data_IF_680287491887
#
_entry.id   IF_680287491887
#
_cell.length_a   1.000
_cell.length_b   1.000
_cell.length_c   1.000
_cell.angle_alpha   90.00
_cell.angle_beta   90.00
_cell.angle_gamma   90.00
#
_symmetry.space_group_name_H-M   'P 1'
#
loop_
_entity.id
_entity.type
_entity.pdbx_description
1 polymer ?
#
# COMPACT_ATOMS: atom_id res chain seq x y z
N UNK A 1 63.40 35.44 -3.96
CA UNK A 1 62.93 34.02 -4.17
C UNK A 1 61.56 34.36 -4.08
N UNK A 2 60.70 33.58 -5.20
CA UNK A 2 59.27 34.25 -5.14
C UNK A 2 58.96 32.42 -4.41
N UNK A 3 58.36 32.02 -3.64
CA UNK A 3 58.06 30.93 -3.11
C UNK A 3 56.82 30.94 -4.26
N UNK A 4 56.59 29.76 -4.91
CA UNK A 4 55.22 29.00 -5.56
C UNK A 4 54.55 27.83 -4.84
N UNK A 5 53.45 28.25 -4.06
CA UNK A 5 52.77 27.39 -3.15
C UNK A 5 51.73 26.82 -4.30
N UNK A 6 51.67 25.20 -4.27
CA UNK A 6 51.08 24.41 -5.25
C UNK A 6 49.48 24.29 -4.62
N UNK A 7 49.08 24.45 -4.80
CA UNK A 7 47.35 24.12 -4.23
C UNK A 7 47.35 22.81 -5.35
N UNK A 8 47.60 21.75 -4.17
CA UNK A 8 46.89 20.27 -4.89
C UNK A 8 45.21 20.27 -5.18
N UNK A 9 44.96 20.16 -6.11
CA UNK A 9 43.30 20.08 -6.35
C UNK A 9 43.24 18.71 -5.56
N UNK A 10 42.14 18.75 -4.84
CA UNK A 10 42.13 17.14 -4.55
C UNK A 10 40.41 17.16 -4.87
N UNK A 11 40.73 16.29 -6.14
CA UNK A 11 39.32 15.73 -6.97
C UNK A 11 38.44 14.85 -5.58
N UNK A 12 37.74 15.16 -4.55
CA UNK A 12 36.54 14.31 -4.73
C UNK A 12 35.88 13.94 -5.95
N UNK A 13 36.15 12.82 -6.34
CA UNK A 13 35.35 11.84 -7.21
C UNK A 13 33.75 11.53 -6.49
N UNK A 14 32.93 12.27 -6.89
CA UNK A 14 31.61 12.18 -6.52
C UNK A 14 31.23 10.84 -7.45
N UNK A 15 31.98 9.51 -6.75
CA UNK A 15 31.04 7.97 -7.56
C UNK A 15 29.58 8.71 -7.39
N UNK A 16 29.05 9.03 -8.42
CA UNK A 16 27.21 8.66 -8.65
C UNK A 16 27.05 7.67 -8.27
N UNK A 17 26.97 6.87 -6.85
CA UNK A 17 26.23 5.49 -6.68
C UNK A 17 25.08 6.08 -7.84
N UNK A 18 24.92 5.05 -8.34
CA UNK A 18 23.88 4.92 -9.65
C UNK A 18 22.60 4.22 -7.84
N UNK A 19 21.70 5.79 -8.18
CA UNK A 19 20.31 5.70 -7.45
C UNK A 19 19.93 4.43 -7.95
N UNK A 20 19.55 3.62 -7.11
CA UNK A 20 18.53 2.33 -7.42
C UNK A 20 17.25 2.96 -7.40
N UNK A 21 16.56 2.91 -8.67
CA UNK A 21 15.31 3.30 -9.06
C UNK A 21 14.08 3.39 -8.03
N UNK A 22 13.72 3.98 -7.22
CA UNK A 22 12.69 3.34 -6.37
C UNK A 22 11.59 2.58 -6.69
N UNK A 23 11.28 1.37 -6.15
CA UNK A 23 9.43 0.67 -6.56
C UNK A 23 8.87 1.78 -7.53
N UNK A 24 8.10 1.15 -8.26
CA UNK A 24 6.91 1.95 -8.54
C UNK A 24 5.67 1.38 -8.12
N UNK A 25 4.44 2.00 -8.25
CA UNK A 25 3.24 1.55 -8.05
C UNK A 25 2.13 1.48 -9.16
N UNK A 26 1.69 0.45 -9.49
CA UNK A 26 0.71 0.55 -10.45
C UNK A 26 -1.05 0.15 -10.16
N UNK A 27 -1.55 1.04 -11.34
CA UNK A 27 -2.90 0.53 -10.76
C UNK A 27 -3.21 -0.12 -11.97
N UNK A 28 -4.23 -1.50 -12.23
CA UNK A 28 -4.72 -2.30 -13.53
C UNK A 28 -6.16 -2.08 -13.41
N UNK A 29 -6.76 -1.75 -13.98
CA UNK A 29 -8.17 -1.92 -14.23
C UNK A 29 -8.51 -2.89 -14.24
N UNK A 30 -9.62 -3.19 -13.79
CA UNK A 30 -9.95 -4.80 -13.51
C UNK A 30 -10.71 -5.84 -14.66
N UNK A 31 -9.80 -6.38 -15.21
CA UNK A 31 -9.66 -7.34 -16.42
C UNK A 31 -10.47 -8.39 -16.11
N UNK A 32 -10.97 -9.01 -16.74
CA UNK A 32 -12.06 -9.78 -16.36
C UNK A 32 -11.23 -11.36 -16.41
N UNK A 33 -10.62 -11.47 -15.84
CA UNK A 33 -10.17 -12.72 -15.62
C UNK A 33 -9.55 -13.14 -13.81
N UNK A 34 -10.23 -12.57 -13.14
CA UNK A 34 -9.75 -12.65 -11.35
C UNK A 34 -9.72 -11.22 -10.56
N UNK A 35 -10.83 -10.60 -10.36
CA UNK A 35 -11.11 -9.50 -9.59
C UNK A 35 -10.10 -8.85 -8.62
N UNK A 36 -9.63 -7.94 -9.35
CA UNK A 36 -8.61 -7.04 -7.89
C UNK A 36 -9.91 -6.29 -7.05
N UNK A 37 -10.29 -6.78 -6.06
CA UNK A 37 -11.01 -6.29 -5.26
C UNK A 37 -10.91 -5.55 -4.09
N UNK A 38 -10.96 -4.64 -4.49
CA UNK A 38 -10.80 -2.85 -3.94
C UNK A 38 -11.74 -2.73 -2.64
N UNK A 39 -11.74 -2.40 -1.64
CA UNK A 39 -12.56 -1.92 -0.28
C UNK A 39 -12.29 -0.75 -0.42
N UNK A 40 -13.52 0.21 -1.54
CA UNK A 40 -14.05 1.43 -1.06
C UNK A 40 -14.18 2.10 0.28
N UNK A 41 -13.57 2.60 1.19
CA UNK A 41 -13.78 2.98 2.30
C UNK A 41 -15.25 4.06 2.34
N UNK A 42 -14.80 5.18 1.38
CA UNK A 42 -15.72 5.82 1.29
C UNK A 42 -17.24 5.29 1.17
N UNK A 43 -17.14 4.55 -0.32
CA UNK A 43 -18.31 3.81 -0.58
C UNK A 43 -18.87 3.12 1.06
N UNK A 44 -17.93 2.63 1.94
CA UNK A 44 -18.45 1.46 2.94
C UNK A 44 -19.25 2.97 4.23
N UNK A 45 -18.48 3.91 4.30
CA UNK A 45 -19.02 5.21 4.91
C UNK A 45 -20.41 5.33 4.51
N UNK A 46 -20.71 5.79 3.12
CA UNK A 46 -22.15 6.46 2.47
C UNK A 46 -23.29 4.98 2.64
N UNK A 47 -22.76 3.49 2.55
CA UNK A 47 -23.78 2.25 2.85
C UNK A 47 -24.00 2.47 4.35
N UNK A 48 -23.08 2.57 4.96
CA UNK A 48 -23.27 2.69 6.63
C UNK A 48 -24.48 4.08 7.37
N UNK A 49 -24.17 4.85 6.87
CA UNK A 49 -24.91 6.47 6.85
C UNK A 49 -26.06 6.46 6.20
N UNK A 50 -26.18 5.53 5.17
CA UNK A 50 -27.70 5.03 4.50
C UNK A 50 -28.67 3.98 5.14
N UNK A 51 -28.36 3.15 5.73
CA UNK A 51 -28.93 1.78 6.13
C UNK A 51 -29.06 2.18 8.01
N UNK A 52 -28.05 2.67 8.44
CA UNK A 52 -27.59 2.81 10.08
C UNK A 52 -28.31 3.90 10.60
N UNK A 53 -27.98 5.33 9.73
CA UNK A 53 -28.33 6.64 10.38
C UNK A 53 -29.43 7.47 9.47
N UNK A 54 -29.45 7.03 8.83
CA UNK A 54 -30.84 7.75 7.95
C UNK A 54 -30.62 7.60 6.15
N UNK A 55 -31.29 9.01 5.67
CA UNK A 55 -31.91 8.61 4.16
C UNK A 55 -31.49 9.99 3.43
N UNK A 56 -31.13 10.32 2.35
CA UNK A 56 -31.28 11.83 2.00
C UNK A 56 -29.71 12.06 2.67
N UNK A 57 -28.51 11.65 2.33
CA UNK A 57 -27.19 12.40 2.90
C UNK A 57 -27.07 13.72 2.07
N UNK A 58 -27.01 14.28 2.75
CA UNK A 58 -26.34 15.63 2.63
C UNK A 58 -25.11 16.00 2.48
N UNK A 59 -24.07 15.16 3.18
CA UNK A 59 -23.22 15.30 2.58
C UNK A 59 -22.22 13.77 4.04
N UNK A 60 -20.84 13.65 3.78
CA UNK A 60 -20.40 12.81 4.83
C UNK A 60 -18.94 13.05 4.84
N UNK A 61 -18.16 13.20 5.62
CA UNK A 61 -16.74 13.16 5.19
C UNK A 61 -15.75 12.57 6.16
N UNK A 62 -14.78 11.78 5.78
CA UNK A 62 -13.90 11.21 6.29
C UNK A 62 -12.77 12.03 6.75
N UNK A 63 -12.49 12.98 5.83
CA UNK A 63 -11.17 14.08 6.17
C UNK A 63 -11.31 15.41 6.02
N UNK A 64 -11.80 16.18 5.58
CA UNK A 64 -12.33 17.37 5.05
C UNK A 64 -13.45 17.70 6.10
N UNK A 65 -13.14 18.48 6.36
CA UNK A 65 -13.71 19.63 7.16
C UNK A 65 -15.12 20.01 6.25
N UNK A 66 -16.46 20.00 6.48
CA UNK A 66 -17.66 20.81 5.62
C UNK A 66 -17.94 21.81 6.14
N UNK A 67 -18.30 23.11 5.78
CA UNK A 67 -18.67 24.62 5.54
C UNK A 67 -19.27 24.78 7.01
N UNK A 68 -20.28 23.96 7.22
CA UNK A 68 -21.29 24.06 8.17
C UNK A 68 -20.98 22.30 9.37
N UNK A 69 -20.29 22.05 8.83
CA UNK A 69 -20.08 20.60 9.84
C UNK A 69 -19.07 20.64 10.77
N UNK A 70 -18.83 19.26 11.52
CA UNK A 70 -18.36 18.77 12.58
C UNK A 70 -16.73 18.57 11.70
N UNK A 71 -15.58 18.25 12.22
CA UNK A 71 -14.50 18.03 11.91
C UNK A 71 -14.14 16.89 12.24
N UNK A 72 -14.51 15.30 11.04
CA UNK A 72 -13.48 14.35 11.14
C UNK A 72 -12.42 14.17 11.88
N UNK A 73 -12.27 13.29 12.51
CA UNK A 73 -11.07 12.87 13.19
C UNK A 73 -10.07 11.47 12.84
N UNK A 74 -10.65 11.02 11.84
CA UNK A 74 -10.25 9.81 11.23
C UNK A 74 -8.64 9.99 11.12
N UNK A 75 -7.86 9.16 10.97
CA UNK A 75 -6.48 8.08 10.36
C UNK A 75 -6.84 7.12 10.05
N UNK A 76 -5.53 7.07 9.04
CA UNK A 76 -5.46 5.34 8.68
C UNK A 76 -3.66 4.97 9.06
N UNK A 77 -3.77 3.73 9.11
CA UNK A 77 -1.92 3.51 9.19
C UNK A 77 -2.09 2.02 8.56
N UNK A 78 -1.17 1.41 7.59
CA UNK A 78 -1.07 0.01 7.38
C UNK A 78 0.12 -0.31 7.83
N UNK A 79 0.02 -1.35 8.75
CA UNK A 79 0.70 -2.21 9.33
C UNK A 79 2.17 -2.57 8.81
N UNK A 80 2.77 -3.90 9.31
CA UNK A 80 4.09 -4.47 8.86
C UNK A 80 3.45 -5.57 7.67
N UNK A 81 4.47 -5.28 6.41
CA UNK A 81 4.25 -6.64 5.66
C UNK A 81 4.32 -7.91 6.84
N UNK A 82 3.22 -9.21 6.49
CA UNK A 82 3.48 -10.59 6.89
C UNK A 82 3.45 -11.38 5.66
N UNK A 83 4.12 -12.21 5.89
CA UNK A 83 4.21 -13.17 4.51
C UNK A 83 4.14 -14.31 4.88
N UNK A 84 3.34 -15.49 3.94
CA UNK A 84 2.92 -17.00 4.31
C UNK A 84 3.93 -17.77 4.73
N UNK A 85 3.55 -19.17 5.75
CA UNK A 85 4.57 -20.09 5.94
C UNK A 85 5.84 -20.68 4.66
N UNK A 86 6.59 -20.61 4.57
CA UNK A 86 7.61 -21.49 3.56
C UNK A 86 8.68 -20.01 2.83
N UNK A 87 8.03 -18.66 2.90
CA UNK A 87 8.70 -17.59 2.59
C UNK A 87 9.73 -17.17 3.17
N UNK A 88 10.45 -17.52 3.95
CA UNK A 88 11.46 -17.54 4.80
C UNK A 88 13.12 -17.20 4.36
N UNK A 89 13.41 -17.89 3.01
CA UNK A 89 14.48 -17.32 2.19
C UNK A 89 14.60 -16.82 1.50
N UNK A 90 13.66 -15.53 1.53
CA UNK A 90 13.92 -14.18 0.95
C UNK A 90 15.32 -13.61 0.81
N UNK A 91 15.49 -14.00 -0.19
CA UNK A 91 16.43 -12.50 -0.71
C UNK A 91 18.03 -13.36 -0.60
N UNK A 92 18.36 -14.69 -1.31
CA UNK A 92 19.62 -14.91 -1.42
C UNK A 92 19.85 -14.50 -2.86
N UNK A 93 20.33 -13.33 -3.14
CA UNK A 93 20.56 -12.97 -4.67
C UNK A 93 21.98 -13.07 -4.65
N UNK A 94 22.36 -14.39 -5.82
CA UNK A 94 23.83 -13.71 -5.88
C UNK A 94 24.05 -12.95 -6.92
N UNK A 95 25.55 -12.53 -6.92
CA UNK A 95 25.93 -11.29 -7.42
C UNK A 95 25.95 -11.54 -8.87
N UNK A 96 25.19 -12.39 -9.33
CA UNK A 96 25.35 -13.28 -11.01
C UNK A 96 24.31 -12.78 -11.52
N UNK A 97 22.91 -12.90 -11.18
CA UNK A 97 21.44 -12.91 -11.60
C UNK A 97 20.77 -11.61 -11.37
N UNK A 98 20.18 -11.61 -12.46
CA UNK A 98 19.36 -10.13 -12.33
C UNK A 98 17.98 -10.45 -11.86
N UNK A 99 17.74 -9.68 -11.28
CA UNK A 99 16.08 -9.69 -9.88
C UNK A 99 15.13 -8.88 -10.65
N UNK A 100 14.04 -9.37 -10.72
CA UNK A 100 12.54 -9.00 -10.62
C UNK A 100 11.77 -9.01 -9.55
N UNK A 101 11.09 -8.25 -8.96
CA UNK A 101 10.13 -8.10 -7.81
C UNK A 101 8.82 -7.47 -8.13
N UNK A 102 7.87 -8.38 -7.80
CA UNK A 102 6.55 -7.77 -8.11
C UNK A 102 6.00 -8.45 -6.72
N UNK A 103 4.96 -7.09 -6.36
CA UNK A 103 3.82 -7.25 -5.43
C UNK A 103 2.36 -7.02 -6.14
N UNK A 104 1.77 -8.88 -6.31
CA UNK A 104 0.25 -8.38 -7.05
C UNK A 104 -0.27 -8.16 -5.68
N UNK A 105 -1.54 -7.08 -5.11
CA UNK A 105 -2.07 -6.78 -4.47
C UNK A 105 -3.67 -6.98 -5.47
N UNK A 106 -4.33 -8.17 -4.49
CA UNK A 106 -4.76 -8.70 -4.93
C UNK A 106 -6.89 -8.17 -4.18
N UNK A 107 -6.52 -8.14 -2.97
CA UNK A 107 -7.46 -7.55 -1.80
C UNK A 107 -6.75 -6.16 -1.60
N UNK A 108 -6.83 -5.50 -2.75
CA UNK A 108 -6.46 -3.71 -2.29
C UNK A 108 -7.69 -2.62 -1.19
N UNK A 109 -7.22 -1.60 -1.62
CA UNK A 109 -8.28 -0.66 -0.70
C UNK A 109 -8.31 0.72 -1.37
N UNK A 110 -9.42 1.34 -1.51
CA UNK A 110 -9.37 2.91 -2.05
C UNK A 110 -9.29 3.52 -0.87
N UNK A 111 -9.03 4.89 -0.33
CA UNK A 111 -9.34 5.67 1.05
C UNK A 111 -8.69 7.04 0.68
N UNK A 112 -9.33 8.24 1.73
CA UNK A 112 -8.41 9.23 1.50
C UNK A 112 -7.03 9.72 1.97
N UNK A 113 -6.89 8.34 2.42
CA UNK A 113 -5.45 8.67 3.58
C UNK A 113 -4.18 7.64 2.62
N UNK A 114 -3.04 8.31 2.44
CA UNK A 114 -2.06 7.94 1.95
C UNK A 114 -1.83 6.70 2.96
N UNK A 115 -1.75 5.53 2.46
CA UNK A 115 -1.09 3.68 3.35
C UNK A 115 0.03 3.44 3.33
N UNK A 116 1.16 4.31 3.52
CA UNK A 116 2.41 3.91 3.50
C UNK A 116 3.04 2.82 4.26
N UNK A 117 3.45 1.84 3.12
CA UNK A 117 4.56 0.44 4.05
C UNK A 117 6.25 0.79 4.02
N UNK A 118 6.55 0.04 4.92
CA UNK A 118 8.18 -0.19 4.56
C UNK A 118 8.36 -1.60 3.81
N UNK A 119 9.36 -1.33 2.86
CA UNK A 119 9.86 -2.66 2.13
C UNK A 119 10.97 -2.65 1.93
N UNK A 120 11.70 -4.19 2.74
CA UNK A 120 13.18 -4.33 2.59
C UNK A 120 13.01 -5.26 1.60
N UNK A 121 14.35 -4.61 0.39
CA UNK A 121 14.31 -6.42 -0.19
C UNK A 121 15.71 -5.87 -0.54
N UNK A 122 16.55 -7.44 -0.83
CA UNK A 122 18.08 -7.68 -0.89
C UNK A 122 18.10 -8.07 -2.32
N UNK A 123 18.68 -7.28 -2.94
CA UNK A 123 19.48 -7.10 -4.23
C UNK A 123 21.01 -7.28 -4.01
N UNK A 124 22.06 -7.67 -5.18
CA UNK A 124 23.14 -8.32 -5.04
C UNK A 124 23.98 -8.41 -3.70
N UNK A 125 23.48 -9.00 -2.83
CA UNK A 125 23.81 -9.35 -1.51
C UNK A 125 23.61 -8.03 0.14
N UNK A 126 23.14 -7.11 -0.66
CA UNK A 126 22.73 -6.01 -0.37
C UNK A 126 20.98 -5.68 0.42
N UNK A 127 20.87 -5.37 1.54
CA UNK A 127 19.06 -4.41 1.78
C UNK A 127 19.42 -3.60 1.69
N UNK A 128 17.87 -3.05 0.75
CA UNK A 128 17.31 -1.93 0.15
C UNK A 128 15.99 -1.68 1.21
N UNK A 129 15.63 -0.51 1.63
CA UNK A 129 14.17 -0.54 2.09
C UNK A 129 13.96 1.12 1.30
N UNK A 130 12.58 0.52 1.23
CA UNK A 130 11.23 1.41 0.37
C UNK A 130 9.90 1.77 1.20
N UNK A 131 9.72 3.18 1.08
CA UNK A 131 8.75 3.69 1.66
C UNK A 131 7.92 3.57 0.11
N UNK A 132 6.39 3.11 0.27
CA UNK A 132 4.99 2.80 -0.77
C UNK A 132 4.57 2.60 -0.01
N UNK A 133 3.67 3.83 -0.95
CA UNK A 133 1.78 3.89 -0.90
C UNK A 133 1.14 2.25 -1.80
N UNK A 134 0.33 1.94 -0.40
CA UNK A 134 -0.66 0.78 -1.55
C UNK A 134 -1.59 1.53 -1.45
N UNK A 135 -2.23 2.25 -1.38
CA UNK A 135 -3.55 3.09 -1.68
C UNK A 135 -3.70 2.92 -2.61
N UNK A 136 -4.77 2.77 -3.45
CA UNK A 136 -5.39 2.02 -4.65
C UNK A 136 -4.29 1.53 -5.72
N UNK A 137 -3.29 0.91 -5.06
CA UNK A 137 -2.72 -0.07 -5.53
C UNK A 137 -2.74 -1.30 -6.33
N UNK A 138 -2.73 -1.31 -7.45
CA UNK A 138 -2.71 -3.21 -7.99
C UNK A 138 -2.02 -3.85 -7.75
N UNK A 139 -0.74 -3.45 -7.91
CA UNK A 139 0.99 -3.82 -7.72
C UNK A 139 1.93 -2.83 -7.47
N UNK A 140 3.14 -3.53 -6.60
CA UNK A 140 3.97 -2.44 -6.61
C UNK A 140 5.28 -3.00 -7.13
N UNK A 141 6.02 -2.78 -8.16
CA UNK A 141 7.31 -3.52 -9.19
C UNK A 141 8.51 -2.38 -8.93
N UNK A 142 9.46 -3.56 -8.68
CA UNK A 142 10.80 -3.11 -9.02
C UNK A 142 11.73 -4.30 -9.72
N UNK A 143 12.28 -3.06 -10.50
CA UNK A 143 13.37 -4.02 -11.76
C UNK A 143 14.52 -3.14 -11.92
N UNK A 144 15.19 -3.92 -10.91
CA UNK A 144 16.71 -2.81 -10.85
C UNK A 144 17.69 -3.07 -11.91
N UNK A 145 17.64 -4.05 -12.52
CA UNK A 145 18.33 -4.36 -13.94
C UNK A 145 17.58 -4.70 -15.33
N UNK A 146 16.27 -3.85 -15.01
CA UNK A 146 15.47 -3.89 -16.39
C UNK A 146 15.48 -4.97 -17.10
N UNK A 147 15.19 -5.99 -16.75
CA UNK A 147 14.66 -7.38 -17.07
C UNK A 147 13.14 -7.29 -17.29
N UNK A 148 13.38 -8.44 -18.51
CA UNK A 148 12.05 -8.60 -19.38
C UNK A 148 11.09 -9.40 -18.67
N UNK A 149 10.00 -9.38 -18.34
CA UNK A 149 9.08 -10.36 -17.20
C UNK A 149 8.52 -11.58 -17.73
N UNK A 150 9.00 -12.71 -17.76
CA UNK A 150 9.12 -13.81 -18.60
C UNK A 150 9.61 -14.03 -19.74
N UNK A 151 11.14 -13.75 -19.39
CA UNK A 151 12.19 -14.21 -20.92
C UNK A 151 11.67 -15.00 -21.70
N UNK A 152 12.09 -14.84 -23.14
CA UNK A 152 11.63 -16.35 -24.14
C UNK A 152 12.54 -17.41 -23.58
N UNK A 153 13.71 -16.98 -22.98
CA UNK A 153 14.85 -18.56 -22.45
C UNK A 153 14.51 -18.06 -21.28
N UNK A 154 13.64 -19.63 -20.57
CA UNK A 154 13.30 -19.91 -19.44
C UNK A 154 14.13 -20.68 -18.81
N UNK A 155 15.43 -21.21 -19.49
CA UNK A 155 16.57 -22.39 -18.95
C UNK A 155 17.47 -22.04 -17.64
N UNK A 156 17.30 -20.44 -17.60
CA UNK A 156 17.92 -19.66 -16.18
C UNK A 156 17.03 -19.24 -15.24
N UNK A 157 15.94 -19.12 -15.93
CA UNK A 157 14.36 -18.33 -15.49
C UNK A 157 14.42 -19.07 -14.04
N UNK A 158 14.00 -18.52 -12.99
CA UNK A 158 13.44 -18.57 -11.53
C UNK A 158 12.55 -18.11 -10.83
N UNK A 159 10.95 -18.24 -10.19
CA UNK A 159 10.41 -17.42 -9.76
C UNK A 159 10.28 -18.14 -8.14
N UNK A 160 10.21 -17.59 -6.96
CA UNK A 160 9.36 -17.74 -5.92
C UNK A 160 8.17 -16.79 -5.74
N UNK A 161 7.54 -17.66 -4.72
CA UNK A 161 5.79 -16.83 -4.82
C UNK A 161 5.59 -16.94 -3.61
N UNK A 162 5.12 -16.15 -3.13
CA UNK A 162 4.47 -16.10 -1.84
C UNK A 162 3.60 -14.92 -1.59
N UNK A 163 2.27 -15.48 -0.97
CA UNK A 163 1.43 -14.87 -0.04
C UNK A 163 1.83 -13.65 0.62
N UNK A 164 1.64 -12.56 0.74
CA UNK A 164 1.49 -11.17 1.75
C UNK A 164 0.19 -11.15 2.36
N UNK A 165 0.16 -10.63 3.58
CA UNK A 165 -0.71 -9.71 4.20
C UNK A 165 -0.30 -8.47 4.94
N UNK A 166 -1.46 -7.59 4.75
CA UNK A 166 -1.01 -6.54 5.70
C UNK A 166 -2.19 -5.50 6.32
N UNK A 167 -2.12 -5.64 7.74
CA UNK A 167 -3.29 -4.88 8.47
C UNK A 167 -3.64 -3.50 8.28
N UNK A 168 -4.63 -3.14 7.87
CA UNK A 168 -4.98 -1.68 7.82
C UNK A 168 -5.91 -1.21 8.70
N UNK A 169 -5.10 -0.31 9.51
CA UNK A 169 -6.06 0.23 11.15
C UNK A 169 -6.76 1.72 10.64
N UNK A 170 -7.54 1.59 11.01
CA UNK A 170 -7.91 3.04 10.98
C UNK A 170 -8.89 3.78 12.30
N UNK A 171 -8.62 4.92 12.83
CA UNK A 171 -8.77 4.98 13.88
C UNK A 171 -9.42 6.63 14.38
N UNK A 172 -10.82 6.95 14.94
CA UNK A 172 -11.24 7.75 15.21
C UNK A 172 -12.78 8.15 14.72
N UNK A 173 -13.28 8.99 13.94
CA UNK A 173 -14.43 9.60 13.74
C UNK A 173 -14.85 9.71 12.16
N UNK A 174 -15.95 9.95 11.54
CA UNK A 174 -16.31 10.38 9.88
C UNK A 174 -17.65 11.42 10.70
N UNK A 175 -17.66 12.59 9.74
CA UNK A 175 -18.48 13.77 10.22
C UNK A 175 -20.19 13.23 9.12
N UNK A 176 -21.01 13.10 9.28
CA UNK A 176 -22.43 13.01 8.45
C UNK A 176 -23.80 14.42 8.43
N UNK A 177 -24.13 14.14 7.67
CA UNK A 177 -25.27 14.76 7.86
C UNK A 177 -26.20 14.20 6.62
N UNK A 178 -27.49 14.03 7.42
CA UNK A 178 -28.52 13.81 6.75
C UNK A 178 -30.35 14.04 7.24
N UNK A 179 -31.01 14.18 5.96
CA UNK A 179 -32.27 14.98 6.24
C UNK A 179 -33.21 14.12 6.83
N UNK A 180 -33.02 12.96 7.01
CA UNK A 180 -34.70 12.01 7.86
C UNK A 180 -33.20 10.98 8.46
N UNK A 181 -33.88 11.28 10.08
CA UNK A 181 -33.01 9.98 10.74
C UNK A 181 -33.87 8.51 10.94
N UNK A 182 -33.21 7.72 10.99
CA UNK A 182 -33.86 6.41 11.67
C UNK A 182 -33.82 6.90 13.30
N UNK A 183 -34.83 6.18 14.02
CA UNK A 183 -34.72 6.52 15.45
C UNK A 183 -34.50 7.99 16.10
N UNK A 184 -33.69 7.93 17.28
CA UNK A 184 -33.44 8.66 17.96
C UNK A 184 -32.13 9.55 17.92
N UNK A 185 -31.55 9.02 16.21
CA UNK A 185 -30.07 9.54 15.85
C UNK A 185 -30.39 11.06 15.20
N UNK A 186 -29.37 11.69 15.69
CA UNK A 186 -28.93 12.90 15.29
C UNK A 186 -29.23 13.21 14.09
N UNK A 187 -29.41 14.30 13.69
CA UNK A 187 -29.26 14.53 11.98
C UNK A 187 -27.91 15.00 11.26
N UNK A 188 -27.55 15.56 12.09
CA UNK A 188 -25.73 15.61 11.89
C UNK A 188 -24.75 15.38 12.96
N UNK A 189 -23.28 15.42 12.60
CA UNK A 189 -22.23 14.98 13.95
C UNK A 189 -21.28 13.83 13.89
N UNK A 190 -20.85 13.63 14.44
CA UNK A 190 -19.45 12.25 14.46
C UNK A 190 -19.88 11.47 14.61
N UNK A 191 -19.61 10.18 13.86
CA UNK A 191 -19.68 8.55 14.02
C UNK A 191 -18.38 7.97 14.18
N UNK A 192 -17.91 7.23 15.39
CA UNK A 192 -17.25 6.20 14.97
C UNK A 192 -16.53 5.31 14.40
N UNK A 193 -15.87 5.12 13.47
CA UNK A 193 -15.48 4.13 12.21
C UNK A 193 -15.77 2.72 12.41
N UNK A 194 -15.75 2.38 13.51
CA UNK A 194 -15.60 1.22 13.66
C UNK A 194 -16.51 0.96 13.04
N UNK A 195 -18.24 1.30 13.65
CA UNK A 195 -19.34 0.66 13.21
C UNK A 195 -19.77 0.81 11.87
N UNK A 196 -18.85 1.10 11.09
CA UNK A 196 -18.89 0.60 9.37
C UNK A 196 -18.64 -0.98 9.31
N UNK A 197 -18.19 -1.65 9.93
CA UNK A 197 -18.30 -2.89 10.25
C UNK A 197 -19.11 -3.73 9.71
N UNK A 198 -20.65 -3.22 10.68
CA UNK A 198 -21.13 -3.88 10.25
C UNK A 198 -22.40 -4.12 8.29
N UNK A 199 -21.57 -3.09 8.06
CA UNK A 199 -22.01 -2.98 6.40
C UNK A 199 -21.35 -4.15 5.59
N UNK A 200 -20.11 -4.86 6.21
CA UNK A 200 -19.61 -5.58 5.56
C UNK A 200 -18.58 -6.36 6.30
N UNK A 201 -19.25 -7.40 7.21
CA UNK A 201 -18.62 -8.02 8.53
C UNK A 201 -17.51 -9.71 7.77
N UNK A 202 -17.36 -9.51 6.64
CA UNK A 202 -15.94 -10.33 6.28
C UNK A 202 -15.08 -10.10 5.68
N UNK A 203 -14.92 -8.51 5.63
CA UNK A 203 -14.02 -8.01 5.38
C UNK A 203 -13.74 -7.11 6.20
N UNK A 204 -14.40 -6.23 7.07
CA UNK A 204 -13.66 -5.30 8.09
C UNK A 204 -13.97 -5.52 9.24
N UNK A 205 -13.06 -5.30 10.49
CA UNK A 205 -13.05 -5.85 11.80
C UNK A 205 -13.37 -4.85 12.45
N UNK A 206 -14.19 -4.66 13.39
CA UNK A 206 -14.42 -4.43 14.17
C UNK A 206 -13.73 -4.26 15.60
N UNK A 207 -13.22 -3.02 15.68
CA UNK A 207 -12.18 -3.78 17.18
C UNK A 207 -12.71 -2.85 18.25
N UNK A 208 -13.10 -1.37 17.94
CA UNK A 208 -14.22 -0.88 19.06
C UNK A 208 -14.79 0.30 18.05
N UNK A 209 -16.05 1.19 19.08
CA UNK A 209 -16.40 2.78 17.99
C UNK A 209 -15.78 3.14 17.30
N UNK A 210 -14.48 3.45 17.78
CA UNK A 210 -13.61 4.16 16.87
C UNK A 210 -12.30 3.67 16.02
N UNK A 211 -12.27 2.20 16.37
CA UNK A 211 -11.41 1.56 15.16
C UNK A 211 -11.71 0.43 14.83
N UNK A 212 -12.01 0.57 13.33
CA UNK A 212 -11.76 -0.16 11.98
C UNK A 212 -10.41 -0.61 11.82
N UNK A 213 -10.40 -1.97 11.39
CA UNK A 213 -9.56 -2.81 10.65
C UNK A 213 -10.22 -3.69 9.31
N UNK A 214 -9.04 -3.91 8.51
CA UNK A 214 -9.19 -4.85 7.66
C UNK A 214 -7.66 -5.53 6.74
N UNK A 215 -7.87 -6.12 5.86
CA UNK A 215 -6.34 -6.81 5.59
C UNK A 215 -6.50 -6.92 4.20
N UNK A 216 -5.51 -5.87 3.38
CA UNK A 216 -4.58 -6.42 1.72
C UNK A 216 -3.99 -7.24 1.97
N UNK A 217 -4.25 -8.03 0.91
CA UNK A 217 -3.40 -9.02 0.64
C UNK A 217 -3.04 -9.77 -0.93
N UNK A 218 -2.35 -10.62 -0.97
CA UNK A 218 -1.65 -10.67 -2.12
C UNK A 218 -0.68 -11.55 -2.18
N UNK A 219 -0.03 -11.68 -3.26
CA UNK A 219 1.43 -12.44 -4.23
C UNK A 219 2.16 -11.88 -4.18
N UNK A 220 3.32 -11.87 -3.42
CA UNK A 220 4.88 -11.74 -3.80
C UNK A 220 5.63 -12.28 -4.73
N UNK A 221 6.22 -12.05 -5.76
CA UNK A 221 7.12 -12.57 -7.06
C UNK A 221 8.38 -12.05 -6.87
N UNK A 222 9.26 -12.98 -6.68
CA UNK A 222 10.77 -12.75 -7.04
C UNK A 222 11.10 -13.66 -8.16
N UNK A 223 11.29 -12.68 -9.55
CA UNK A 223 12.09 -13.38 -10.46
C UNK A 223 13.12 -13.20 -10.57
N UNK A 224 14.16 -14.39 -10.88
CA UNK A 224 15.61 -14.27 -10.86
C UNK A 224 16.11 -14.96 -12.12
N UNK A 225 17.30 -14.42 -13.11
CA UNK A 225 17.10 -14.51 -14.61
C UNK A 225 19.06 -14.91 -14.31
N UNK A 226 19.56 -15.87 -13.93
CA UNK A 226 21.22 -15.94 -13.96
C UNK A 226 21.78 -16.38 -15.24
N UNK A 227 22.67 -15.26 -15.96
CA UNK A 227 23.46 -15.66 -16.68
C UNK A 227 24.43 -17.43 -16.43
N UNK A 228 24.24 -18.51 -17.24
CA UNK A 228 25.06 -19.72 -16.87
C UNK A 228 26.36 -19.37 -18.22
N UNK A 229 27.64 -18.56 -17.28
CA UNK A 229 28.50 -17.99 -18.04
C UNK A 229 30.03 -19.19 -17.45
#
# INVERSE_FOLDING_TARGET
MKKTVSLGLILFMVIPGNALSSPSTGKQIAGHNGAHNKLNLTEEVHKYTKNYIGKDIVYYSLKDKPENGESPTLTAKAGQLAFGNGCEKRLSTTKECSDLYMFYIYNGTITPFNLTIDLTLSYKGRRNNFVVDINDASYIYWNPDNITMYPNDTTNYSEEKCNFTCEVSLHGSFAYEVKEVYDDKPKKGLRGIGWVSYINERKLVYKSDEDLAYNISGVFLHATTCNNK
#
